data_IF_392350036188
#
_entry.id   IF_392350036188
#
_cell.length_a   1.000
_cell.length_b   1.000
_cell.length_c   1.000
_cell.angle_alpha   90.00
_cell.angle_beta   90.00
_cell.angle_gamma   90.00
#
_symmetry.space_group_name_H-M   'P 1'
#
loop_
_entity.id
_entity.type
_entity.pdbx_description
1 polymer ?
#
# COMPACT_ATOMS: atom_id res chain seq x y z
N UNK A 1 40.32 -23.67 28.14
CA UNK A 1 39.76 -23.43 27.08
C UNK A 1 38.04 -23.71 26.41
N UNK A 2 38.16 -24.94 26.74
CA UNK A 2 36.98 -25.66 26.32
C UNK A 2 35.36 -25.16 26.77
N UNK A 3 35.11 -24.57 28.09
CA UNK A 3 34.39 -23.82 28.76
C UNK A 3 34.27 -22.09 28.21
N UNK A 4 35.47 -21.80 27.63
CA UNK A 4 35.12 -20.37 27.01
C UNK A 4 34.52 -20.27 25.61
N UNK A 5 34.71 -21.46 24.85
CA UNK A 5 34.54 -22.02 23.89
C UNK A 5 32.60 -22.00 23.92
N UNK A 6 32.48 -22.68 24.87
CA UNK A 6 30.90 -22.94 25.39
C UNK A 6 30.00 -21.36 25.75
N UNK A 7 31.01 -20.46 26.50
CA UNK A 7 30.21 -19.17 26.58
C UNK A 7 30.42 -18.34 25.36
N UNK A 8 30.98 -18.33 24.32
CA UNK A 8 30.71 -17.70 23.07
C UNK A 8 29.48 -17.87 22.18
N UNK A 9 29.10 -19.41 22.55
CA UNK A 9 28.21 -20.07 21.38
C UNK A 9 27.00 -19.69 22.10
N UNK A 10 27.18 -19.57 23.68
CA UNK A 10 25.94 -19.38 23.86
C UNK A 10 25.42 -18.03 24.14
N UNK A 11 26.75 -16.70 24.10
CA UNK A 11 26.42 -15.49 23.85
C UNK A 11 25.59 -15.62 22.41
N UNK A 12 25.54 -16.21 21.54
CA UNK A 12 25.83 -16.08 19.74
C UNK A 12 23.64 -15.69 19.53
N UNK A 13 23.18 -16.19 20.29
CA UNK A 13 22.10 -16.93 20.55
C UNK A 13 20.86 -15.75 20.98
N UNK A 14 21.71 -14.32 21.12
CA UNK A 14 20.60 -13.10 21.64
C UNK A 14 21.24 -11.80 20.47
N UNK A 15 21.83 -12.94 19.44
CA UNK A 15 21.85 -11.50 18.31
C UNK A 15 20.52 -11.47 17.34
N UNK A 16 20.07 -9.85 17.88
CA UNK A 16 18.71 -9.73 17.04
C UNK A 16 19.16 -9.70 15.68
N UNK A 17 18.56 -10.15 14.49
CA UNK A 17 18.68 -9.94 13.02
C UNK A 17 18.19 -8.27 12.65
N UNK A 18 18.30 -7.52 13.34
CA UNK A 18 17.51 -6.27 12.70
C UNK A 18 19.09 -5.27 12.32
N UNK A 19 18.87 -5.03 10.98
CA UNK A 19 19.92 -4.29 9.97
C UNK A 19 19.17 -2.57 10.01
N UNK A 20 20.74 -2.47 10.36
CA UNK A 20 20.81 -1.02 10.95
C UNK A 20 21.74 -0.51 9.53
N UNK A 21 21.42 0.49 8.92
CA UNK A 21 22.37 1.42 7.74
C UNK A 21 22.14 2.76 8.21
N UNK A 22 23.39 3.47 8.34
CA UNK A 22 23.69 5.17 8.97
C UNK A 22 22.88 4.68 10.31
N UNK A 23 22.45 3.76 11.33
CA UNK A 23 21.84 4.13 12.04
C UNK A 23 22.59 2.95 13.20
N UNK A 24 23.28 3.25 14.25
CA UNK A 24 23.37 1.98 15.33
C UNK A 24 22.08 1.67 16.46
N UNK A 25 20.73 2.33 16.22
CA UNK A 25 19.37 2.11 17.18
C UNK A 25 18.24 2.14 15.99
N UNK A 26 18.51 1.06 15.05
CA UNK A 26 17.40 0.81 13.95
C UNK A 26 16.16 0.25 14.87
N UNK A 27 15.08 1.26 14.32
CA UNK A 27 13.38 0.88 15.04
C UNK A 27 12.79 0.01 14.20
N UNK A 28 13.40 -0.83 13.64
CA UNK A 28 12.63 -1.98 12.71
C UNK A 28 13.29 -2.94 12.49
N UNK A 29 12.95 -3.88 11.31
CA UNK A 29 13.73 -5.14 10.87
C UNK A 29 14.93 -4.39 9.90
N UNK A 30 14.65 -3.57 9.05
CA UNK A 30 15.35 -2.52 8.79
C UNK A 30 15.35 -0.94 9.18
N UNK A 31 16.34 -0.58 8.98
CA UNK A 31 16.01 0.60 9.19
C UNK A 31 17.40 1.70 8.48
N UNK A 32 16.88 2.99 7.54
CA UNK A 32 18.16 3.25 6.75
C UNK A 32 18.33 4.95 7.11
N UNK A 33 19.04 5.27 7.69
CA UNK A 33 19.03 6.96 7.86
C UNK A 33 20.59 7.26 7.10
N UNK A 34 19.93 8.17 6.32
CA UNK A 34 20.78 9.08 5.35
C UNK A 34 20.74 10.22 5.09
N UNK A 35 21.14 11.57 5.24
CA UNK A 35 20.86 12.68 4.74
C UNK A 35 21.01 13.50 3.61
N UNK A 36 22.08 12.34 2.44
CA UNK A 36 22.28 12.97 1.18
C UNK A 36 21.98 11.22 0.05
N UNK A 37 21.45 10.64 0.30
CA UNK A 37 21.38 8.95 -0.23
C UNK A 37 19.71 8.81 -0.08
N UNK A 38 19.11 8.38 -0.67
CA UNK A 38 17.84 7.60 -1.08
C UNK A 38 17.63 6.10 -0.94
N UNK A 39 16.79 5.48 -1.14
CA UNK A 39 16.69 4.03 -1.29
C UNK A 39 15.95 3.78 -2.61
N UNK A 40 17.21 3.17 -3.50
CA UNK A 40 16.69 2.26 -4.75
C UNK A 40 15.69 1.45 -4.57
N UNK A 41 14.62 1.23 -5.51
CA UNK A 41 14.10 0.13 -5.56
C UNK A 41 14.40 -0.66 -6.23
N UNK A 42 14.13 -2.53 -6.02
CA UNK A 42 14.42 -3.14 -7.21
C UNK A 42 13.77 -2.49 -8.71
N UNK A 43 14.10 -2.88 -9.64
CA UNK A 43 13.98 -2.14 -11.23
C UNK A 43 13.12 -3.38 -11.83
N UNK A 44 12.01 -3.51 -12.40
CA UNK A 44 11.44 -4.59 -13.59
C UNK A 44 11.21 -3.79 -14.10
N UNK A 45 11.07 -4.88 -15.19
CA UNK A 45 10.67 -4.80 -16.58
C UNK A 45 9.49 -5.18 -16.80
N UNK A 46 8.63 -6.45 -15.56
CA UNK A 46 7.58 -6.51 -15.92
C UNK A 46 7.45 -7.09 -14.21
N UNK A 47 6.03 -6.97 -13.75
CA UNK A 47 5.74 -7.34 -12.26
C UNK A 47 5.39 -8.49 -12.19
N UNK A 48 5.49 -9.50 -13.22
CA UNK A 48 4.87 -10.85 -13.09
C UNK A 48 6.21 -11.43 -13.06
N UNK A 49 7.23 -11.21 -13.21
CA UNK A 49 8.75 -11.97 -12.66
C UNK A 49 9.10 -11.61 -11.41
N UNK A 50 8.95 -10.98 -10.62
CA UNK A 50 8.68 -10.54 -9.11
C UNK A 50 8.68 -11.71 -8.71
N UNK A 51 9.48 -12.28 -7.85
CA UNK A 51 9.29 -13.85 -7.23
C UNK A 51 9.86 -13.42 -5.96
N UNK A 52 9.44 -14.19 -4.83
CA UNK A 52 9.57 -14.35 -3.22
C UNK A 52 10.82 -15.08 -3.29
N UNK A 53 11.54 -15.88 -2.30
CA UNK A 53 12.80 -16.44 -2.13
C UNK A 53 12.19 -17.67 -2.38
N UNK A 54 11.32 -18.45 -2.78
CA UNK A 54 10.82 -20.11 -3.11
C UNK A 54 10.82 -19.76 -4.75
N UNK A 55 10.88 -18.97 -5.04
CA UNK A 55 10.20 -18.63 -6.66
C UNK A 55 8.70 -18.86 -6.99
N UNK A 56 8.15 -18.82 -5.76
CA UNK A 56 6.62 -18.25 -6.40
C UNK A 56 6.56 -17.00 -6.45
N UNK A 57 4.83 -16.43 -6.17
CA UNK A 57 4.62 -15.11 -6.81
C UNK A 57 5.30 -13.84 -5.89
N UNK A 58 5.74 -12.70 -5.47
CA UNK A 58 5.78 -11.72 -4.58
C UNK A 58 4.71 -12.03 -3.42
N UNK A 59 5.00 -12.02 -2.16
CA UNK A 59 4.56 -11.36 -1.50
C UNK A 59 3.53 -10.58 -1.50
N UNK A 60 2.86 -10.21 -0.80
CA UNK A 60 1.74 -8.58 -0.22
C UNK A 60 3.08 -8.08 0.94
N UNK A 61 3.11 -7.10 0.37
CA UNK A 61 4.15 -5.48 0.85
C UNK A 61 5.42 -5.37 0.07
N UNK A 62 5.59 -6.23 -0.96
CA UNK A 62 6.63 -5.95 -2.13
C UNK A 62 6.37 -4.88 -2.56
N UNK A 63 7.62 -4.19 -2.60
CA UNK A 63 7.82 -2.71 -3.37
C UNK A 63 8.84 -2.78 -4.55
N UNK A 64 8.59 -2.41 -5.39
CA UNK A 64 9.48 -2.08 -6.63
C UNK A 64 9.28 -1.33 -7.77
N UNK A 65 10.26 -1.08 -8.51
CA UNK A 65 10.53 0.18 -9.37
C UNK A 65 9.97 -0.32 -10.51
N UNK A 66 8.58 -0.62 -11.59
CA UNK A 66 8.61 -0.85 -12.79
C UNK A 66 9.06 0.35 -13.49
N UNK A 67 10.08 -0.26 -14.64
CA UNK A 67 10.98 0.64 -15.48
C UNK A 67 9.90 0.71 -16.52
N UNK A 68 9.03 0.02 -17.34
CA UNK A 68 8.41 0.17 -18.16
C UNK A 68 6.98 0.83 -18.16
N UNK A 69 6.28 1.44 -17.03
CA UNK A 69 5.62 2.30 -17.17
C UNK A 69 6.36 3.50 -16.03
N UNK A 70 7.59 3.53 -15.94
CA UNK A 70 7.93 4.40 -14.93
C UNK A 70 7.63 4.72 -13.43
N UNK A 71 7.06 3.43 -12.93
CA UNK A 71 5.79 3.75 -11.57
C UNK A 71 6.80 3.30 -10.56
N UNK A 72 6.30 3.77 -9.28
CA UNK A 72 6.65 2.64 -7.84
C UNK A 72 5.58 2.02 -7.23
N UNK A 73 5.25 0.80 -7.45
CA UNK A 73 3.96 -0.62 -7.57
C UNK A 73 4.70 -1.01 -6.07
N UNK A 74 3.79 -1.68 -5.53
CA UNK A 74 3.47 -2.76 -4.34
C UNK A 74 2.44 -3.62 -4.85
N UNK A 75 2.86 -5.04 -4.05
CA UNK A 75 1.85 -5.85 -3.94
C UNK A 75 0.80 -5.67 -2.86
N UNK A 76 -0.53 -5.83 -3.10
CA UNK A 76 -1.50 -5.68 -2.31
C UNK A 76 -2.22 -6.74 -2.15
N UNK A 77 -3.20 -7.34 -1.58
CA UNK A 77 -4.12 -8.55 -1.50
C UNK A 77 -3.66 -9.25 -2.59
N UNK A 78 -2.47 -9.49 -3.18
CA UNK A 78 -2.29 -10.57 -4.22
C UNK A 78 -2.65 -9.79 -5.53
N UNK A 79 -2.43 -8.38 -5.82
CA UNK A 79 -2.48 -7.63 -6.91
C UNK A 79 -1.48 -6.87 -7.08
N UNK A 80 -0.57 -6.33 -7.84
CA UNK A 80 0.08 -5.04 -8.06
C UNK A 80 -0.85 -3.71 -8.29
N UNK A 81 -0.34 -3.08 -7.35
CA UNK A 81 -0.99 -1.20 -7.42
C UNK A 81 0.42 -0.64 -7.61
N UNK A 82 -0.15 0.18 -8.73
CA UNK A 82 1.09 1.39 -8.62
C UNK A 82 0.87 2.67 -8.53
N UNK A 83 1.68 3.61 -8.31
CA UNK A 83 1.07 4.98 -8.17
C UNK A 83 0.86 5.63 -9.50
N UNK A 84 -0.41 6.18 -9.57
CA UNK A 84 -1.01 6.65 -10.60
C UNK A 84 -0.12 8.48 -11.17
N UNK A 85 -0.26 8.96 -12.02
CA UNK A 85 0.27 10.36 -12.45
C UNK A 85 -0.59 11.77 -12.30
N UNK A 86 -1.85 11.06 -11.86
CA UNK A 86 -3.52 11.91 -11.97
C UNK A 86 -3.52 12.69 -10.81
N UNK A 87 -3.44 13.72 -10.92
CA UNK A 87 -3.85 14.65 -9.71
C UNK A 87 -5.20 14.66 -8.82
N UNK A 88 -5.66 13.46 -9.16
CA UNK A 88 -6.87 13.04 -8.30
C UNK A 88 -6.43 11.98 -7.58
N UNK A 89 -4.83 11.88 -6.51
CA UNK A 89 -4.69 11.56 -5.43
C UNK A 89 -5.24 11.82 -4.47
N UNK A 90 -6.85 11.41 -4.05
CA UNK A 90 -7.50 11.57 -3.07
C UNK A 90 -7.32 10.81 -1.68
N UNK A 91 -6.06 11.32 -0.84
CA UNK A 91 -5.94 10.54 0.27
C UNK A 91 -6.93 11.26 1.20
N UNK A 92 -8.12 10.68 1.30
CA UNK A 92 -9.02 11.61 2.30
C UNK A 92 -9.08 9.75 3.34
N UNK A 93 -7.84 10.42 4.47
CA UNK A 93 -8.09 9.87 5.97
C UNK A 93 -9.12 10.83 6.78
N UNK A 94 -10.20 9.26 6.64
CA UNK A 94 -11.16 9.48 8.32
C UNK A 94 -11.04 8.57 8.31
N UNK A 95 -10.70 7.70 9.76
CA UNK A 95 -10.32 6.58 10.29
C UNK A 95 -10.80 5.35 9.86
N UNK A 96 -10.76 3.98 10.67
CA UNK A 96 -10.07 2.79 10.41
C UNK A 96 -11.36 2.33 9.42
N UNK A 97 -11.12 2.49 8.30
CA UNK A 97 -12.09 1.73 6.98
C UNK A 97 -10.37 1.11 6.00
N UNK A 98 -11.18 0.03 5.79
CA UNK A 98 -10.03 -0.63 4.58
C UNK A 98 -10.56 -0.11 3.61
N UNK A 99 -9.35 0.53 2.54
CA UNK A 99 -9.11 1.26 1.36
C UNK A 99 -10.46 0.98 0.42
N UNK A 100 -11.45 1.57 0.14
CA UNK A 100 -12.51 1.31 -0.69
C UNK A 100 -11.58 2.30 -2.13
N UNK A 101 -11.21 1.77 -3.15
CA UNK A 101 -10.69 3.16 -4.28
C UNK A 101 -11.97 3.16 -5.20
N UNK A 102 -12.73 4.07 -5.54
CA UNK A 102 -13.20 4.63 -6.06
C UNK A 102 -13.44 4.96 -7.65
N UNK A 103 -13.38 3.50 -8.52
CA UNK A 103 -13.35 4.13 -10.06
C UNK A 103 -13.70 5.26 -10.25
N UNK A 104 -13.16 6.18 -11.13
CA UNK A 104 -14.43 7.69 -11.49
C UNK A 104 -15.11 7.36 -12.37
N UNK A 105 -15.57 5.98 -12.96
CA UNK A 105 -16.65 5.81 -13.46
C UNK A 105 -17.13 4.86 -12.38
N UNK A 106 -17.41 4.82 -11.18
CA UNK A 106 -18.15 4.20 -9.95
C UNK A 106 -18.85 5.48 -9.51
N UNK A 107 -18.11 6.39 -9.42
CA UNK A 107 -18.36 8.14 -8.70
C UNK A 107 -19.80 9.02 -9.70
N UNK A 108 -19.46 8.33 -11.05
CA UNK A 108 -20.49 8.67 -11.77
C UNK A 108 -21.97 8.20 -11.55
N UNK A 109 -21.87 6.60 -11.62
CA UNK A 109 -22.95 5.89 -10.77
C UNK A 109 -23.33 5.98 -10.12
N UNK A 110 -22.73 6.14 -9.10
CA UNK A 110 -23.46 6.71 -7.73
C UNK A 110 -23.82 8.26 -7.34
N UNK A 111 -23.15 9.46 -7.93
CA UNK A 111 -23.68 10.49 -8.02
C UNK A 111 -25.26 10.47 -9.12
N UNK A 112 -25.31 9.71 -10.26
CA UNK A 112 -26.66 9.21 -11.06
C UNK A 112 -27.76 8.62 -10.27
N UNK A 113 -27.62 7.61 -9.49
CA UNK A 113 -28.21 6.89 -8.74
C UNK A 113 -29.09 8.14 -7.77
N UNK A 114 -28.54 9.01 -7.04
CA UNK A 114 -28.45 10.28 -6.00
C UNK A 114 -29.89 10.78 -6.33
N UNK A 115 -29.56 11.24 -7.80
CA UNK A 115 -29.86 12.29 -8.74
C UNK A 115 -31.60 11.45 -8.73
N UNK A 116 -31.18 10.35 -9.34
CA UNK A 116 -32.75 9.76 -9.77
C UNK A 116 -33.61 9.48 -8.82
N UNK A 117 -32.94 9.07 -7.33
CA UNK A 117 -33.46 9.40 -6.17
C UNK A 117 -34.05 10.42 -5.46
N UNK A 118 -33.41 11.57 -5.54
CA UNK A 118 -34.24 12.90 -5.69
C UNK A 118 -35.03 13.33 -6.38
N UNK A 119 -35.20 12.93 -7.78
CA UNK A 119 -36.03 13.14 -8.57
C UNK A 119 -37.70 12.29 -8.29
N UNK A 120 -37.75 11.33 -7.59
CA UNK A 120 -38.46 10.39 -7.41
C UNK A 120 -39.36 11.15 -5.89
N UNK A 121 -38.22 11.69 -5.00
CA UNK A 121 -39.18 12.20 -4.16
C UNK A 121 -39.83 14.10 -3.85
N UNK A 122 -39.43 14.23 -4.87
CA UNK A 122 -39.81 15.60 -5.44
C UNK A 122 -40.81 15.76 -6.00
N UNK A 123 -41.27 14.42 -6.99
CA UNK A 123 -42.67 14.64 -7.46
C UNK A 123 -43.47 13.79 -6.39
N UNK A 124 -43.33 13.30 -5.58
CA UNK A 124 -44.23 12.43 -4.96
C UNK A 124 -44.77 13.39 -4.02
N UNK A 125 -44.05 14.37 -3.29
CA UNK A 125 -44.41 16.00 -2.30
C UNK A 125 -45.75 16.82 -3.31
N UNK A 126 -45.27 16.80 -4.30
CA UNK A 126 -45.83 17.93 -5.15
C UNK A 126 -47.21 17.19 -5.30
N UNK A 127 -47.81 15.89 -5.52
CA UNK A 127 -48.51 15.64 -5.46
C UNK A 127 -49.84 15.83 -4.32
N UNK A 128 -49.33 16.56 -3.19
CA UNK A 128 -50.07 16.21 -1.54
C UNK A 128 -50.68 17.94 -2.00
N UNK A 129 -49.81 18.64 -2.48
CA UNK A 129 -50.19 20.07 -2.30
C UNK A 129 -51.63 20.59 -2.94
N UNK A 130 -52.06 19.88 -3.79
CA UNK A 130 -53.17 19.95 -4.62
C UNK A 130 -54.58 19.78 -4.17
N UNK A 131 -54.84 19.04 -3.19
CA UNK A 131 -55.75 18.46 -2.42
C UNK A 131 -56.17 19.41 -1.33
N UNK A 132 -56.24 20.71 -1.30
CA UNK A 132 -57.16 21.22 -0.46
C UNK A 132 -57.23 22.52 -0.77
#
# INVERSE_FOLDING_TARGET
>A
MKKVLIIFVLMSQFAIGQVGIGTTDPKGALDITSSNLGLVLPRVTQLEDVTNNNAGLAEDGTIVYDISRSKTCFRIANTWVCIADDASLAITTTTPSPITINDPNEQVIQNNKVNTQNRSTNNATNLNEIEQ
#
